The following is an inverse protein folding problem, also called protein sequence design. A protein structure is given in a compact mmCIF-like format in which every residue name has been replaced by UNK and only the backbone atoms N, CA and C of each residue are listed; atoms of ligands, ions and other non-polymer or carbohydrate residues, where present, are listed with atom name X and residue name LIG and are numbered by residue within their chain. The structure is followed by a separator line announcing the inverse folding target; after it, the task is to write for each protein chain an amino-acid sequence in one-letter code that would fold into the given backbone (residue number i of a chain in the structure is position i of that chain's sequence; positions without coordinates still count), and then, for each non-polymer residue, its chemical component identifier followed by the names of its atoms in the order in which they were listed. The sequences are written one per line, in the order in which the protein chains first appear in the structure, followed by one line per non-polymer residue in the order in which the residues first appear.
data_IF_432642805195
#
_entry.id   IF_432642805195
#
_cell.length_a   1.000
_cell.length_b   1.000
_cell.length_c   1.000
_cell.angle_alpha   90.00
_cell.angle_beta   90.00
_cell.angle_gamma   90.00
#
_symmetry.space_group_name_H-M   'P 1'
#
loop_
_entity.id
_entity.type
_entity.pdbx_description
1 polymer ?
#
# COMPACT_ATOMS: atom_id res chain seq x y z
N UNK A 1 23.11 -21.83 23.21
CA UNK A 1 24.73 -21.05 24.32
C UNK A 1 24.03 -19.39 24.20
N UNK A 2 24.42 -19.17 25.37
CA UNK A 2 23.89 -17.29 25.81
C UNK A 2 25.66 -16.78 25.73
N UNK A 3 25.49 -15.73 24.58
CA UNK A 3 27.11 -15.70 23.66
C UNK A 3 27.49 -14.28 24.92
N UNK A 4 28.59 -14.69 25.58
CA UNK A 4 28.45 -13.12 26.46
C UNK A 4 28.84 -11.80 25.45
N UNK A 5 28.54 -11.21 24.84
CA UNK A 5 29.48 -10.34 24.04
C UNK A 5 29.72 -9.23 24.96
N UNK A 6 29.39 -9.42 26.43
CA UNK A 6 30.45 -7.81 27.30
C UNK A 6 32.16 -7.99 26.88
N UNK A 7 32.75 -8.99 26.79
CA UNK A 7 33.96 -9.34 26.80
C UNK A 7 34.75 -8.59 25.55
N UNK A 8 33.95 -8.80 24.82
CA UNK A 8 33.96 -7.94 23.07
C UNK A 8 34.69 -6.45 23.48
N UNK A 9 35.30 -6.20 22.39
CA UNK A 9 35.85 -5.06 22.01
C UNK A 9 34.57 -4.35 21.01
N UNK A 10 34.60 -3.28 20.71
CA UNK A 10 33.98 -2.27 19.75
C UNK A 10 34.14 -2.71 18.22
N UNK A 11 35.27 -2.61 18.31
CA UNK A 11 35.31 -3.14 16.84
C UNK A 11 34.73 -4.62 16.33
N UNK A 12 34.97 -5.58 17.05
CA UNK A 12 34.18 -7.30 17.08
C UNK A 12 33.08 -7.05 17.15
N UNK A 13 32.27 -6.29 18.02
CA UNK A 13 30.82 -5.94 17.95
C UNK A 13 30.27 -4.92 16.85
N UNK A 14 31.10 -4.67 16.18
CA UNK A 14 30.59 -3.55 14.63
C UNK A 14 30.70 -4.58 13.91
N UNK A 15 31.77 -5.81 13.38
CA UNK A 15 31.82 -6.57 12.73
C UNK A 15 31.00 -7.65 12.75
N UNK A 16 30.39 -7.94 13.78
CA UNK A 16 29.47 -8.90 13.75
C UNK A 16 27.95 -8.65 13.38
N UNK A 17 27.88 -7.15 14.14
CA UNK A 17 26.34 -6.55 13.56
C UNK A 17 26.62 -6.06 12.07
N UNK A 18 27.34 -5.88 11.59
CA UNK A 18 28.09 -5.83 9.81
C UNK A 18 27.56 -6.97 9.28
N UNK A 19 28.16 -8.04 9.97
CA UNK A 19 27.61 -9.24 9.39
C UNK A 19 26.36 -9.79 9.30
N UNK A 20 25.93 -9.43 9.58
CA UNK A 20 24.45 -9.56 10.03
C UNK A 20 23.47 -8.82 9.92
N UNK A 21 24.30 -7.61 8.93
CA UNK A 21 23.16 -6.31 8.20
C UNK A 21 22.80 -5.58 8.98
N UNK A 22 22.75 -5.37 10.59
CA UNK A 22 22.45 -4.91 11.18
C UNK A 22 22.71 -3.49 11.40
N UNK A 23 21.67 -2.40 11.93
CA UNK A 23 22.26 -0.93 12.63
C UNK A 23 23.45 -1.43 13.55
N UNK A 24 24.40 -0.60 13.00
CA UNK A 24 24.95 -0.01 13.91
C UNK A 24 25.14 0.95 14.83
N UNK A 25 25.52 1.16 15.95
CA UNK A 25 25.22 2.59 17.28
C UNK A 25 26.60 2.74 17.30
N UNK A 26 26.69 3.56 18.06
CA UNK A 26 28.54 4.40 18.61
C UNK A 26 28.67 3.78 20.15
N UNK A 27 27.59 3.16 20.98
CA UNK A 27 27.55 3.28 22.20
C UNK A 27 27.45 1.76 22.27
N UNK A 28 29.03 1.01 22.97
CA UNK A 28 29.41 -0.71 23.21
C UNK A 28 28.07 -0.85 23.76
N UNK A 29 27.08 -0.46 24.88
CA UNK A 29 26.42 -1.01 25.78
C UNK A 29 24.66 -1.44 24.78
N UNK A 30 24.53 -0.60 23.89
CA UNK A 30 23.64 -0.77 22.68
C UNK A 30 23.89 -1.76 21.48
N UNK A 31 24.94 -1.80 21.56
CA UNK A 31 25.76 -3.00 20.46
C UNK A 31 25.62 -4.38 21.66
N UNK A 32 25.86 -4.57 22.01
CA UNK A 32 25.79 -5.75 23.09
C UNK A 32 23.99 -6.31 23.57
N UNK A 33 23.33 -5.38 23.44
CA UNK A 33 22.13 -5.35 23.77
C UNK A 33 21.40 -6.08 22.81
N UNK A 34 21.86 -5.14 21.72
CA UNK A 34 21.09 -5.80 19.97
C UNK A 34 21.56 -6.75 20.04
N UNK A 35 22.67 -7.30 20.17
CA UNK A 35 23.28 -8.50 19.80
C UNK A 35 22.79 -9.47 20.27
N UNK A 36 22.25 -9.19 21.70
CA UNK A 36 21.87 -10.08 22.57
C UNK A 36 20.27 -10.40 22.56
N UNK A 37 19.75 -9.51 21.75
CA UNK A 37 18.20 -9.36 21.31
C UNK A 37 17.98 -9.95 20.06
N UNK A 38 19.02 -10.16 19.51
CA UNK A 38 19.00 -10.80 17.90
C UNK A 38 19.36 -12.05 18.07
N UNK A 39 19.91 -12.68 19.04
CA UNK A 39 20.17 -14.24 19.42
C UNK A 39 19.23 -14.68 20.30
N UNK A 40 18.55 -14.07 20.85
CA UNK A 40 17.07 -14.36 21.67
C UNK A 40 15.98 -14.47 20.65
N UNK A 41 15.76 -13.49 19.77
CA UNK A 41 14.62 -13.63 18.64
C UNK A 41 15.19 -14.67 17.67
N UNK A 42 16.33 -14.88 17.51
CA UNK A 42 16.81 -15.67 16.78
C UNK A 42 16.43 -15.29 14.85
N UNK A 43 16.64 -13.90 15.51
CA UNK A 43 15.94 -12.69 13.85
C UNK A 43 17.28 -12.75 13.00
N UNK A 44 17.87 -13.96 12.73
CA UNK A 44 19.07 -14.20 11.58
C UNK A 44 19.14 -15.88 11.30
N UNK A 45 18.35 -16.27 11.88
CA UNK A 45 18.25 -17.72 11.69
C UNK A 45 17.05 -18.59 11.14
N UNK A 46 16.27 -17.98 11.47
CA UNK A 46 14.75 -18.20 11.11
C UNK A 46 14.26 -17.62 9.51
N UNK A 47 14.53 -18.78 8.58
CA UNK A 47 13.96 -18.71 7.59
C UNK A 47 12.74 -18.52 7.72
N UNK A 48 12.68 -16.75 7.39
CA UNK A 48 11.32 -16.30 7.25
C UNK A 48 10.10 -17.13 6.73
N UNK A 49 9.81 -17.88 6.89
CA UNK A 49 8.57 -18.66 6.12
C UNK A 49 7.52 -16.99 5.65
N UNK A 50 8.12 -16.82 4.88
CA UNK A 50 6.84 -16.45 3.80
C UNK A 50 6.06 -17.59 3.20
N UNK A 51 5.26 -17.93 4.75
CA UNK A 51 4.20 -18.82 4.08
C UNK A 51 3.21 -18.67 3.07
N UNK A 52 3.29 -19.35 2.40
CA UNK A 52 2.83 -19.51 0.95
C UNK A 52 2.23 -18.14 0.46
N UNK A 53 2.46 -17.48 -0.56
CA UNK A 53 1.95 -15.80 -0.60
C UNK A 53 0.60 -16.22 -0.88
N UNK A 54 -0.06 -14.85 0.47
CA UNK A 54 -1.21 -15.02 0.75
C UNK A 54 -2.21 -15.17 -0.72
N UNK A 55 -3.06 -16.37 -1.07
CA UNK A 55 -4.14 -16.77 -2.15
C UNK A 55 -5.47 -16.10 -1.96
N UNK A 56 -5.86 -15.17 -2.30
CA UNK A 56 -7.34 -15.24 -2.00
C UNK A 56 -8.09 -15.42 -3.62
N UNK A 57 -8.94 -16.42 -3.20
CA UNK A 57 -9.74 -16.87 -4.73
C UNK A 57 -10.99 -15.75 -4.85
N UNK A 58 -10.29 -15.42 -6.36
CA UNK A 58 -11.06 -14.28 -7.17
C UNK A 58 -12.51 -14.68 -7.17
N UNK A 59 -13.77 -14.42 -6.96
CA UNK A 59 -14.51 -14.95 -7.98
C UNK A 59 -14.56 -14.38 -9.57
N UNK A 60 -15.43 -15.19 -10.40
CA UNK A 60 -15.64 -15.38 -11.75
C UNK A 60 -15.95 -13.47 -12.26
N UNK A 61 -15.16 -13.04 -12.91
CA UNK A 61 -15.60 -11.45 -13.70
C UNK A 61 -17.35 -11.61 -13.84
N UNK A 62 -17.90 -12.82 -14.63
CA UNK A 62 -18.99 -13.00 -15.10
C UNK A 62 -20.06 -12.85 -13.90
N UNK A 63 -19.52 -12.67 -12.87
CA UNK A 63 -20.76 -12.83 -11.81
C UNK A 63 -20.31 -11.08 -11.00
N UNK A 64 -19.56 -10.32 -11.34
CA UNK A 64 -19.93 -9.28 -11.42
C UNK A 64 -20.85 -8.16 -12.10
N UNK A 65 -21.81 -7.61 -11.32
CA UNK A 65 -22.89 -6.66 -11.71
C UNK A 65 -22.28 -5.38 -11.71
N UNK A 66 -22.25 -4.44 -12.69
CA UNK A 66 -21.94 -3.17 -12.83
C UNK A 66 -23.22 -2.75 -12.03
N UNK A 67 -23.19 -1.82 -11.40
CA UNK A 67 -24.82 -1.18 -10.30
C UNK A 67 -24.77 0.28 -11.23
N UNK A 68 -24.44 0.10 -12.25
CA UNK A 68 -25.19 1.26 -13.42
C UNK A 68 -25.82 0.67 -14.52
N UNK A 69 -25.63 -0.74 -14.17
CA UNK A 69 -26.23 -1.48 -15.85
C UNK A 69 -27.77 -1.51 -15.83
N UNK A 70 -28.11 -1.34 -14.80
CA UNK A 70 -30.21 -1.26 -14.30
C UNK A 70 -30.44 0.15 -14.46
N UNK A 71 -29.69 1.31 -14.30
CA UNK A 71 -29.41 2.23 -14.12
C UNK A 71 -30.32 3.35 -15.38
N UNK A 72 -32.13 3.60 -15.52
CA UNK A 72 -32.24 4.58 -16.28
C UNK A 72 -32.01 6.06 -16.18
N UNK A 73 -31.00 6.40 -16.92
CA UNK A 73 -30.71 7.86 -16.84
C UNK A 73 -32.08 8.87 -17.22
N UNK A 74 -33.30 9.54 -17.03
CA UNK A 74 -33.50 10.05 -17.40
C UNK A 74 -33.33 11.44 -18.75
N UNK A 75 -33.80 10.92 -19.41
CA UNK A 75 -33.67 11.97 -20.53
C UNK A 75 -34.28 13.60 -20.24
N UNK A 76 -33.29 14.12 -20.17
CA UNK A 76 -33.46 15.87 -20.04
C UNK A 76 -34.05 16.42 -21.33
N UNK A 77 -34.59 17.28 -21.86
CA UNK A 77 -34.23 18.30 -22.89
C UNK A 77 -33.96 19.57 -22.70
N UNK A 78 -33.20 19.88 -23.77
CA UNK A 78 -31.70 20.89 -23.90
C UNK A 78 -32.46 21.86 -23.22
N UNK A 79 -33.95 22.47 -23.44
CA UNK A 79 -34.10 23.51 -22.75
C UNK A 79 -34.47 23.53 -21.49
N UNK A 80 -34.82 22.36 -20.59
CA UNK A 80 -34.52 21.95 -19.00
C UNK A 80 -33.27 22.26 -19.00
N UNK A 81 -32.16 22.16 -19.53
CA UNK A 81 -30.50 22.83 -19.36
C UNK A 81 -30.41 23.91 -19.11
N UNK A 82 -30.89 24.50 -20.17
CA UNK A 82 -30.88 26.10 -20.40
C UNK A 82 -31.64 27.27 -19.19
N UNK A 83 -32.37 26.47 -18.83
CA UNK A 83 -33.01 27.27 -17.89
C UNK A 83 -32.60 27.00 -16.67
N UNK A 84 -31.97 25.80 -16.37
CA UNK A 84 -30.93 25.76 -15.10
C UNK A 84 -29.88 26.93 -15.19
N UNK A 85 -29.12 26.33 -16.12
CA UNK A 85 -27.98 27.19 -16.42
C UNK A 85 -28.30 28.79 -15.99
N UNK A 86 -29.08 29.42 -16.85
CA UNK A 86 -29.88 30.31 -16.57
C UNK A 86 -30.12 31.03 -14.87
N UNK A 87 -30.76 30.13 -14.13
CA UNK A 87 -31.11 30.21 -12.92
C UNK A 87 -29.98 30.64 -12.19
N UNK A 88 -28.72 29.53 -12.39
CA UNK A 88 -27.80 29.06 -11.56
C UNK A 88 -26.29 29.95 -11.91
N UNK A 89 -26.78 31.11 -12.66
CA UNK A 89 -25.47 31.22 -13.21
C UNK A 89 -24.32 31.15 -14.08
N UNK A 90 -24.41 30.06 -14.83
CA UNK A 90 -23.71 28.94 -15.11
C UNK A 90 -23.38 29.43 -16.46
N UNK A 91 -22.30 29.38 -17.07
CA UNK A 91 -22.16 29.05 -18.72
C UNK A 91 -21.94 27.78 -19.41
N UNK A 92 -21.97 27.07 -20.28
CA UNK A 92 -21.40 25.90 -20.76
C UNK A 92 -19.71 25.91 -21.61
N UNK A 93 -18.71 25.88 -21.46
CA UNK A 93 -17.49 26.69 -22.08
C UNK A 93 -17.91 25.11 -23.24
N UNK A 94 -17.40 25.99 -24.31
CA UNK A 94 -18.17 25.59 -25.67
C UNK A 94 -16.83 24.31 -26.12
N UNK A 95 -15.89 24.41 -25.51
CA UNK A 95 -15.48 23.33 -25.98
C UNK A 95 -15.89 21.44 -25.35
N UNK A 96 -16.31 21.48 -24.74
CA UNK A 96 -16.81 20.08 -24.01
C UNK A 96 -17.68 19.29 -24.99
N UNK A 97 -17.11 18.43 -25.25
CA UNK A 97 -18.97 17.74 -26.12
C UNK A 97 -20.06 16.71 -25.56
N UNK A 98 -20.64 17.27 -25.67
CA UNK A 98 -22.10 17.06 -24.82
C UNK A 98 -22.51 15.71 -25.14
N UNK A 99 -22.74 14.53 -24.43
CA UNK A 99 -22.12 13.37 -24.42
C UNK A 99 -23.81 12.97 -25.18
N UNK A 100 -24.18 13.28 -26.53
CA UNK A 100 -25.48 13.10 -26.29
C UNK A 100 -25.46 11.28 -26.80
N UNK A 101 -26.52 10.43 -26.57
CA UNK A 101 -27.01 9.18 -26.84
C UNK A 101 -26.81 8.93 -28.26
N UNK A 102 -25.72 8.37 -29.25
CA UNK A 102 -26.14 8.04 -30.54
C UNK A 102 -27.11 6.95 -30.29
N UNK A 103 -28.23 6.44 -30.78
CA UNK A 103 -28.52 5.41 -30.61
C UNK A 103 -27.81 4.62 -31.71
N UNK A 104 -27.42 3.78 -31.14
CA UNK A 104 -27.03 2.11 -32.09
C UNK A 104 -28.30 1.26 -32.16
#
# INVERSE_FOLDING_TARGET
MVSNYGSWSLPQLKEELKKRKAKLSERKRELIERLEAYDRNQDFGGQEDLGEDFSMSLPELSKYKDMNTETEFVDFRMGAVETYLEQMDKSLDCDAPIYTRKNF
#
